data_IF_574491745153
#
_entry.id   IF_574491745153
#
_cell.length_a   1.000
_cell.length_b   1.000
_cell.length_c   1.000
_cell.angle_alpha   90.00
_cell.angle_beta   90.00
_cell.angle_gamma   90.00
#
_symmetry.space_group_name_H-M   'P 1'
#
loop_
_entity.id
_entity.type
_entity.pdbx_description
1 polymer ?
#
# COMPACT_ATOMS: atom_id res chain seq x y z
N UNK A 1 -17.89 -0.85 -9.23
CA UNK A 1 -17.39 0.38 -9.36
C UNK A 1 -15.73 0.34 -9.27
N UNK A 2 -14.90 -0.86 -10.24
CA UNK A 2 -13.77 -0.94 -10.41
C UNK A 2 -13.18 -0.82 -11.39
N UNK A 3 -13.81 -0.24 -12.06
CA UNK A 3 -13.95 0.04 -13.80
C UNK A 3 -14.38 1.22 -13.84
N UNK A 4 -14.18 2.30 -15.17
CA UNK A 4 -14.92 3.69 -15.28
C UNK A 4 -16.55 3.42 -15.90
N UNK A 5 -17.36 3.90 -14.82
CA UNK A 5 -18.85 3.90 -15.16
C UNK A 5 -19.14 5.61 -15.22
N UNK A 6 -19.35 5.80 -16.44
CA UNK A 6 -19.75 7.16 -16.38
C UNK A 6 -21.06 8.23 -15.75
N UNK A 7 -21.80 7.31 -15.20
CA UNK A 7 -23.42 7.19 -14.70
C UNK A 7 -22.66 6.79 -12.77
N UNK A 8 -21.77 6.20 -12.95
CA UNK A 8 -21.30 5.55 -11.61
C UNK A 8 -21.50 7.04 -10.12
N UNK A 9 -20.53 8.13 -10.39
CA UNK A 9 -20.47 9.42 -9.58
C UNK A 9 -21.88 9.67 -9.65
N UNK A 10 -22.72 10.49 -10.49
CA UNK A 10 -24.07 10.58 -10.44
C UNK A 10 -24.90 9.92 -9.76
N UNK A 11 -24.77 8.92 -9.77
CA UNK A 11 -25.94 7.49 -9.24
C UNK A 11 -25.37 7.62 -8.07
N UNK A 12 -23.95 7.42 -7.45
CA UNK A 12 -23.80 7.28 -5.95
C UNK A 12 -24.14 9.17 -5.54
N UNK A 13 -24.32 10.00 -6.10
CA UNK A 13 -24.59 11.15 -5.45
C UNK A 13 -26.32 11.34 -5.25
N UNK A 14 -26.90 10.74 -5.72
CA UNK A 14 -28.02 10.92 -5.64
C UNK A 14 -28.67 9.95 -4.84
N UNK A 15 -28.20 8.19 -4.77
CA UNK A 15 -28.40 6.95 -3.76
C UNK A 15 -28.01 7.61 -1.90
N UNK A 16 -26.88 8.62 -2.09
CA UNK A 16 -26.86 8.99 -0.43
C UNK A 16 -27.50 10.19 -0.16
N UNK A 17 -28.01 10.92 -1.19
CA UNK A 17 -28.86 11.97 -1.17
C UNK A 17 -30.32 11.48 -0.57
N UNK A 18 -30.77 9.97 -1.17
CA UNK A 18 -32.22 9.74 -1.18
C UNK A 18 -31.78 9.26 0.18
N UNK A 19 -30.86 8.36 0.37
CA UNK A 19 -30.55 7.93 2.16
C UNK A 19 -30.69 8.99 2.74
N UNK A 20 -30.03 10.23 2.98
CA UNK A 20 -29.94 10.82 3.95
C UNK A 20 -31.58 11.63 4.44
N UNK A 21 -32.25 12.12 2.84
CA UNK A 21 -33.30 13.04 3.13
C UNK A 21 -34.58 12.02 3.22
N UNK A 22 -34.39 11.08 2.51
CA UNK A 22 -35.53 10.21 2.64
C UNK A 22 -35.95 9.37 4.07
N UNK A 23 -37.05 9.27 4.20
CA UNK A 23 -37.67 8.33 4.92
C UNK A 23 -36.97 6.76 5.19
N UNK A 24 -36.22 6.53 5.39
CA UNK A 24 -35.41 5.14 4.94
C UNK A 24 -35.27 4.16 6.23
N UNK A 25 -35.77 2.63 6.06
CA UNK A 25 -35.77 2.36 6.75
C UNK A 25 -34.39 1.66 6.84
N UNK A 26 -33.15 2.04 6.38
CA UNK A 26 -31.87 1.85 6.73
C UNK A 26 -31.10 2.95 6.55
N UNK A 27 -29.46 2.44 7.32
CA UNK A 27 -28.51 3.63 7.92
C UNK A 27 -27.34 2.94 6.92
N UNK A 28 -26.44 3.95 6.40
CA UNK A 28 -25.09 3.61 6.14
C UNK A 28 -24.56 3.86 7.23
N UNK A 29 -23.65 2.61 7.20
CA UNK A 29 -22.52 2.24 8.78
C UNK A 29 -21.31 1.90 8.17
N UNK A 30 -20.00 1.72 8.77
CA UNK A 30 -19.20 1.37 8.49
C UNK A 30 -18.62 -0.43 9.08
N UNK A 31 -17.62 -0.88 8.29
CA UNK A 31 -17.89 -2.21 9.01
C UNK A 31 -17.52 -2.13 10.68
N UNK A 32 -16.39 -0.72 10.84
CA UNK A 32 -16.25 -0.82 12.10
C UNK A 32 -17.19 -0.77 13.37
N UNK A 33 -18.00 0.08 12.71
CA UNK A 33 -19.44 0.46 13.90
C UNK A 33 -20.36 -0.55 13.82
N UNK A 34 -20.54 -1.60 12.58
CA UNK A 34 -21.26 -2.60 12.79
C UNK A 34 -20.91 -3.73 13.34
N UNK A 35 -19.45 -3.81 13.98
CA UNK A 35 -18.51 -4.77 14.46
C UNK A 35 -19.20 -4.70 16.41
N UNK A 36 -18.85 -2.97 15.80
CA UNK A 36 -18.81 -2.44 17.74
C UNK A 36 -20.47 -2.88 17.82
N UNK A 37 -21.58 -2.51 17.47
CA UNK A 37 -22.86 -3.12 17.64
C UNK A 37 -23.49 -4.08 17.66
N UNK A 38 -22.94 -5.03 16.89
CA UNK A 38 -23.13 -6.28 16.79
C UNK A 38 -21.93 -7.16 17.38
N UNK A 39 -21.45 -7.28 18.36
CA UNK A 39 -19.89 -7.81 18.69
C UNK A 39 -20.51 -9.56 18.76
N UNK A 40 -21.58 -10.05 18.85
CA UNK A 40 -21.33 -11.66 18.56
C UNK A 40 -22.02 -11.59 17.40
N UNK A 41 -21.00 -11.82 16.35
CA UNK A 41 -21.25 -12.55 14.76
C UNK A 41 -21.28 -13.73 15.18
N UNK A 42 -21.49 -14.62 13.80
CA UNK A 42 -20.82 -15.79 13.07
C UNK A 42 -19.60 -16.00 12.77
N UNK A 43 -19.41 -16.97 13.05
CA UNK A 43 -17.64 -17.26 12.86
C UNK A 43 -17.76 -18.30 11.30
N UNK A 44 -17.07 -17.59 10.16
CA UNK A 44 -16.80 -18.15 9.08
C UNK A 44 -15.41 -18.61 8.96
N UNK A 45 -15.08 -19.50 7.87
CA UNK A 45 -13.94 -19.98 7.40
C UNK A 45 -13.83 -19.93 5.98
N UNK A 46 -13.51 -19.01 5.53
CA UNK A 46 -13.74 -18.69 3.89
C UNK A 46 -12.73 -19.79 3.36
N UNK A 47 -12.65 -20.38 2.13
CA UNK A 47 -12.04 -21.07 1.46
C UNK A 47 -10.82 -20.13 0.86
N UNK A 48 -9.31 -20.36 0.37
CA UNK A 48 -8.67 -19.60 0.31
C UNK A 48 -8.96 -19.41 -1.43
N UNK A 49 -9.26 -17.81 -1.42
CA UNK A 49 -9.34 -17.23 -2.52
C UNK A 49 -8.71 -15.60 -3.03
N UNK A 50 -8.74 -15.62 -4.49
CA UNK A 50 -8.23 -14.51 -5.10
C UNK A 50 -8.77 -13.93 -6.26
N UNK A 51 -9.02 -12.78 -6.55
CA UNK A 51 -9.25 -12.18 -8.14
C UNK A 51 -8.95 -12.63 -9.20
N UNK A 52 -7.67 -12.66 -8.77
CA UNK A 52 -7.20 -13.83 -9.82
C UNK A 52 -7.26 -15.14 -10.72
N UNK A 53 -6.42 -15.42 -11.62
CA UNK A 53 -6.34 -16.67 -12.35
C UNK A 53 -7.39 -17.89 -11.74
N UNK A 54 -8.38 -18.56 -11.72
CA UNK A 54 -9.07 -19.60 -11.25
C UNK A 54 -9.53 -19.51 -9.79
N UNK A 55 -9.06 -18.32 -9.30
CA UNK A 55 -9.58 -17.76 -7.87
C UNK A 55 -8.29 -17.77 -7.11
N UNK A 56 -6.95 -18.10 -7.48
CA UNK A 56 -5.75 -18.13 -6.65
C UNK A 56 -4.75 -17.50 -7.08
N UNK A 57 -3.97 -17.37 -6.29
CA UNK A 57 -2.80 -16.10 -6.48
C UNK A 57 -1.41 -16.23 -7.71
N UNK A 58 -1.79 -16.74 -8.58
CA UNK A 58 -1.03 -17.05 -9.64
C UNK A 58 -0.61 -16.19 -10.64
N UNK A 59 -1.45 -14.79 -10.71
CA UNK A 59 -1.71 -13.82 -11.00
C UNK A 59 0.06 -12.83 -10.44
N UNK A 60 -0.56 -13.17 -9.19
CA UNK A 60 0.50 -12.27 -8.24
C UNK A 60 2.23 -13.21 -7.80
N UNK A 61 1.95 -14.23 -8.19
CA UNK A 61 2.73 -15.19 -7.70
C UNK A 61 3.45 -16.63 -8.40
N UNK A 62 3.86 -16.19 -9.77
CA UNK A 62 4.60 -17.20 -11.12
C UNK A 62 5.92 -17.39 -11.33
N UNK A 63 6.41 -18.12 -12.12
CA UNK A 63 7.80 -17.76 -12.47
C UNK A 63 8.33 -16.40 -13.32
N UNK A 64 7.35 -15.62 -13.21
CA UNK A 64 7.30 -14.45 -14.32
C UNK A 64 7.81 -13.44 -13.88
N UNK A 65 7.41 -13.59 -12.15
CA UNK A 65 7.06 -12.15 -11.16
C UNK A 65 8.02 -12.91 -9.43
N UNK A 66 8.20 -13.93 -9.32
CA UNK A 66 8.82 -14.70 -7.83
C UNK A 66 9.59 -13.93 -7.13
N UNK A 67 10.85 -13.37 -8.46
CA UNK A 67 11.60 -13.06 -7.85
C UNK A 67 11.25 -11.72 -6.95
N UNK A 68 10.52 -10.72 -7.15
CA UNK A 68 10.00 -9.85 -7.09
C UNK A 68 9.58 -9.85 -5.71
N UNK A 69 9.28 -10.75 -4.85
CA UNK A 69 9.12 -10.76 -3.65
C UNK A 69 9.94 -10.96 -2.42
N UNK A 70 11.34 -11.73 -3.19
CA UNK A 70 12.30 -11.85 -2.38
C UNK A 70 12.79 -10.50 -2.04
N UNK A 71 12.99 -9.75 -2.67
CA UNK A 71 13.23 -8.17 -2.54
C UNK A 71 11.96 -7.32 -1.78
N UNK A 72 10.75 -7.53 -1.77
CA UNK A 72 10.09 -7.04 -1.04
C UNK A 72 10.05 -7.41 0.48
N UNK A 73 10.46 -8.98 0.77
CA UNK A 73 10.46 -9.37 2.09
C UNK A 73 11.29 -8.69 2.68
N UNK A 74 12.49 -8.92 1.95
CA UNK A 74 14.33 -8.43 2.78
C UNK A 74 14.00 -6.68 2.61
N UNK A 75 12.99 -5.74 2.28
CA UNK A 75 12.81 -4.38 2.49
C UNK A 75 11.92 -4.36 3.57
N UNK A 76 10.83 -5.38 3.46
CA UNK A 76 9.97 -5.33 4.68
C UNK A 76 10.56 -5.17 5.92
N UNK A 77 11.28 -6.47 6.04
CA UNK A 77 12.59 -6.67 7.44
C UNK A 77 12.85 -5.65 7.77
N UNK A 78 13.62 -5.36 6.89
CA UNK A 78 14.56 -3.53 7.07
C UNK A 78 13.96 -2.53 8.00
N UNK A 79 12.84 -2.78 6.96
CA UNK A 79 11.63 -1.33 7.72
C UNK A 79 11.42 -1.78 9.10
N UNK A 80 11.22 -2.78 9.35
CA UNK A 80 10.92 -3.22 10.68
C UNK A 80 12.02 -2.99 11.61
N UNK A 81 13.25 -3.23 11.06
CA UNK A 81 14.31 -3.25 11.65
C UNK A 81 14.58 -1.06 12.44
N UNK A 82 14.75 -0.74 11.06
CA UNK A 82 14.69 0.95 11.19
C UNK A 82 13.79 1.36 12.46
N UNK A 83 12.47 0.81 12.14
CA UNK A 83 11.72 1.42 13.20
C UNK A 83 11.56 0.71 14.76
N UNK A 84 11.94 -0.37 15.06
CA UNK A 84 12.81 -1.00 15.81
C UNK A 84 13.77 -0.11 16.59
N UNK A 85 14.87 0.46 15.54
CA UNK A 85 16.03 1.09 15.73
C UNK A 85 16.05 2.75 16.58
N UNK A 86 14.82 3.02 15.86
CA UNK A 86 14.35 4.75 15.92
C UNK A 86 13.11 4.92 16.12
N UNK A 87 12.70 4.42 17.55
CA UNK A 87 11.56 4.56 18.12
C UNK A 87 11.19 6.03 18.24
N UNK A 88 12.03 7.20 18.29
CA UNK A 88 11.77 7.91 18.97
C UNK A 88 12.40 9.20 17.81
N UNK A 89 12.93 8.62 16.60
CA UNK A 89 12.94 9.94 15.64
C UNK A 89 12.30 11.39 15.37
N UNK A 90 13.01 12.04 15.35
CA UNK A 90 12.45 13.19 14.90
C UNK A 90 13.45 14.39 13.69
N UNK A 91 12.91 15.20 13.12
CA UNK A 91 13.68 15.96 12.45
C UNK A 91 13.88 15.58 10.90
N UNK A 92 14.94 15.61 9.95
CA UNK A 92 15.90 14.93 9.19
C UNK A 92 15.39 13.16 9.55
N UNK A 93 15.76 12.52 9.93
CA UNK A 93 15.42 11.11 10.71
C UNK A 93 14.58 10.59 10.26
N UNK A 94 13.56 11.78 11.07
CA UNK A 94 12.00 11.04 11.01
C UNK A 94 11.28 11.18 9.53
N UNK A 95 11.69 12.38 8.56
CA UNK A 95 11.43 12.71 7.71
C UNK A 95 11.80 11.11 6.25
N UNK A 96 13.31 10.81 6.44
CA UNK A 96 13.58 9.85 5.79
C UNK A 96 13.21 8.44 5.91
N UNK A 97 13.19 8.44 7.80
CA UNK A 97 12.29 6.87 8.19
C UNK A 97 10.62 7.20 7.38
N UNK A 98 10.08 7.99 7.20
CA UNK A 98 8.87 7.95 6.62
C UNK A 98 8.79 7.86 5.07
N UNK A 99 9.70 8.84 4.12
CA UNK A 99 10.00 8.02 3.09
C UNK A 99 10.41 6.46 2.58
N UNK A 100 10.93 5.90 3.27
CA UNK A 100 11.69 4.79 3.13
C UNK A 100 10.03 4.08 3.66
N UNK A 101 9.78 3.98 4.32
CA UNK A 101 7.80 3.39 4.29
C UNK A 101 7.10 3.74 3.45
N UNK A 102 6.84 4.76 2.83
CA UNK A 102 6.36 5.21 1.28
C UNK A 102 7.36 4.39 0.06
N UNK A 103 8.24 4.23 0.15
CA UNK A 103 8.74 3.86 -0.78
C UNK A 103 8.43 2.31 -0.59
N UNK A 104 8.48 1.67 0.49
CA UNK A 104 8.35 -0.07 0.80
C UNK A 104 6.62 0.23 -0.10
N UNK A 105 5.90 0.98 0.67
CA UNK A 105 4.48 0.80 0.22
C UNK A 105 4.24 0.70 -1.13
N UNK A 106 4.93 1.80 -1.99
CA UNK A 106 5.22 1.86 -3.31
C UNK A 106 5.44 0.77 -4.06
N UNK A 107 6.30 0.16 -3.83
CA UNK A 107 7.13 -0.78 -4.38
C UNK A 107 5.95 -2.04 -4.33
N UNK A 108 5.25 -2.16 -2.90
CA UNK A 108 4.28 -3.28 -2.65
C UNK A 108 3.33 -3.26 -3.74
N UNK A 109 3.01 -2.25 -4.46
CA UNK A 109 1.49 -1.92 -5.12
C UNK A 109 1.52 -3.66 -5.87
N UNK A 110 0.35 -4.01 -5.46
CA UNK A 110 -0.20 -5.53 -6.45
C UNK A 110 -0.15 -5.23 -7.91
N UNK A 111 0.22 -3.51 -8.55
CA UNK A 111 -0.56 -3.82 -10.25
C UNK A 111 0.97 -3.91 -10.57
N UNK A 112 2.26 -4.45 -10.01
CA UNK A 112 3.22 -4.53 -10.60
C UNK A 112 3.59 -5.83 -10.97
N UNK A 113 2.98 -6.49 -9.85
CA UNK A 113 3.12 -8.28 -10.47
C UNK A 113 1.94 -8.75 -11.01
N UNK A 114 0.92 -7.39 -11.17
CA UNK A 114 0.08 -8.03 -12.31
C UNK A 114 0.57 -7.63 -13.54
N UNK A 115 0.86 -6.26 -13.65
CA UNK A 115 1.23 -6.12 -15.11
C UNK A 115 2.26 -7.34 -15.70
N UNK A 116 3.35 -7.26 -14.74
CA UNK A 116 4.04 -8.70 -15.30
C UNK A 116 3.64 -9.58 -16.02
N UNK A 117 2.79 -9.97 -15.23
CA UNK A 117 2.34 -11.05 -15.43
C UNK A 117 1.08 -11.14 -17.04
N UNK A 118 0.26 -10.05 -16.98
CA UNK A 118 -0.13 -9.88 -18.46
C UNK A 118 0.78 -9.30 -19.26
N UNK A 119 1.83 -9.26 -19.21
CA UNK A 119 2.72 -8.73 -20.62
C UNK A 119 2.29 -7.39 -21.21
N UNK A 120 1.71 -6.53 -20.33
CA UNK A 120 1.11 -5.04 -21.07
C UNK A 120 2.29 -4.31 -20.87
N UNK A 121 2.57 -4.00 -19.69
CA UNK A 121 3.66 -2.98 -19.75
C UNK A 121 5.07 -3.13 -18.76
N UNK A 122 5.49 -4.62 -19.02
CA UNK A 122 6.38 -5.46 -18.43
C UNK A 122 7.68 -4.39 -17.69
N UNK A 123 8.10 -3.38 -18.99
CA UNK A 123 9.41 -2.88 -18.46
C UNK A 123 9.25 -1.81 -17.37
N UNK A 124 8.17 -1.04 -17.76
CA UNK A 124 7.42 0.25 -16.74
C UNK A 124 7.20 -0.72 -15.17
N UNK A 125 6.84 -1.92 -15.25
CA UNK A 125 6.45 -1.82 -13.67
C UNK A 125 7.59 -2.72 -13.00
N UNK A 126 8.87 -3.40 -13.95
CA UNK A 126 10.34 -3.60 -13.43
C UNK A 126 10.70 -2.46 -13.40
N UNK A 127 10.49 -1.22 -13.92
CA UNK A 127 11.39 0.08 -13.76
C UNK A 127 10.81 0.32 -12.19
N UNK A 128 9.38 0.51 -12.30
CA UNK A 128 8.97 1.04 -10.95
C UNK A 128 9.64 0.57 -9.66
N UNK A 129 9.14 -1.01 -9.71
CA UNK A 129 10.15 -1.58 -8.82
C UNK A 129 11.70 -1.59 -8.25
N UNK A 130 12.01 -1.54 -9.59
CA UNK A 130 13.63 -1.14 -9.44
C UNK A 130 14.04 0.12 -8.53
N UNK A 131 13.05 1.00 -9.33
CA UNK A 131 13.41 2.52 -8.50
C UNK A 131 13.03 2.79 -7.32
N UNK A 132 11.57 2.14 -6.88
CA UNK A 132 11.07 2.09 -5.31
C UNK A 132 12.42 1.34 -3.85
N UNK A 133 13.03 -0.03 -4.57
CA UNK A 133 13.31 -0.71 -4.09
C UNK A 133 14.64 0.03 -3.54
N UNK A 134 15.13 0.58 -5.06
CA UNK A 134 16.55 1.26 -5.12
C UNK A 134 16.61 2.64 -4.02
N UNK A 135 15.42 3.48 -3.83
CA UNK A 135 15.44 4.52 -3.29
C UNK A 135 15.44 4.07 -1.57
N UNK A 136 14.46 3.17 -1.38
CA UNK A 136 14.51 2.43 -0.03
C UNK A 136 15.53 1.87 0.46
N UNK A 137 16.49 1.53 -0.16
CA UNK A 137 17.62 0.81 0.04
C UNK A 137 18.79 1.87 0.55
N UNK A 138 18.55 2.51 -0.54
CA UNK A 138 19.62 3.81 -0.40
C UNK A 138 19.08 4.60 0.98
N UNK A 139 17.87 4.96 1.41
CA UNK A 139 17.66 5.43 2.37
C UNK A 139 17.83 4.56 3.88
N UNK A 140 17.60 3.59 3.76
CA UNK A 140 18.34 2.43 4.82
C UNK A 140 19.26 2.59 5.42
N UNK A 141 20.17 2.55 4.29
CA UNK A 141 22.03 2.69 4.48
C UNK A 141 22.14 4.42 5.18
N UNK A 142 21.68 5.11 4.58
CA UNK A 142 21.92 6.54 5.06
C UNK A 142 21.84 6.69 6.35
N UNK A 143 20.07 5.99 6.77
CA UNK A 143 20.03 6.52 8.41
C UNK A 143 20.48 5.25 8.86
N UNK A 144 21.44 4.58 8.79
CA UNK A 144 21.88 3.89 9.47
C UNK A 144 23.22 4.65 9.72
N UNK A 145 23.81 4.84 8.81
CA UNK A 145 25.31 4.94 8.69
C UNK A 145 25.27 7.12 9.43
N UNK A 146 24.42 7.44 9.46
CA UNK A 146 23.78 8.44 9.87
C UNK A 146 23.86 9.87 9.29
N UNK A 147 24.44 9.08 7.55
CA UNK A 147 24.59 10.15 6.43
C UNK A 147 23.67 10.88 5.69
N UNK A 148 22.73 11.00 5.53
CA UNK A 148 21.31 11.53 5.13
C UNK A 148 21.66 12.35 4.17
N UNK A 149 21.54 12.01 2.73
CA UNK A 149 21.64 13.40 2.12
C UNK A 149 20.16 14.01 1.61
N UNK A 150 20.37 15.25 2.43
CA UNK A 150 19.01 16.38 2.04
C UNK A 150 18.62 16.29 0.86
N UNK A 151 19.71 16.49 -0.30
CA UNK A 151 19.32 16.88 -1.63
C UNK A 151 18.48 15.54 -2.11
N UNK A 152 18.97 14.30 -2.19
CA UNK A 152 18.15 13.13 -2.45
C UNK A 152 16.81 12.86 -1.92
N UNK A 153 16.55 13.35 -0.50
CA UNK A 153 15.41 13.03 0.01
C UNK A 153 14.63 13.90 -0.14
N UNK A 154 14.63 15.14 -0.70
CA UNK A 154 13.85 16.14 -1.09
C UNK A 154 13.46 16.08 -2.39
N UNK A 155 14.22 15.42 -3.13
CA UNK A 155 13.64 14.92 -4.55
C UNK A 155 12.61 13.95 -4.34
N UNK A 156 12.57 12.83 -4.02
CA UNK A 156 12.10 11.57 -3.65
C UNK A 156 10.95 11.73 -3.09
N UNK A 157 11.01 13.03 -1.81
CA UNK A 157 9.84 13.36 -1.26
C UNK A 157 9.04 13.79 -2.09
N UNK A 158 9.42 14.89 -2.97
CA UNK A 158 8.62 15.56 -4.08
C UNK A 158 7.68 14.53 -5.14
N UNK A 159 8.48 13.68 -5.25
CA UNK A 159 8.68 12.51 -6.57
C UNK A 159 7.12 11.42 -6.21
N UNK A 160 7.40 10.80 -5.07
CA UNK A 160 6.63 9.92 -4.43
C UNK A 160 5.50 10.79 -2.84
N UNK A 161 5.00 11.51 -3.55
CA UNK A 161 4.16 12.28 -2.05
C UNK A 161 2.87 11.56 -1.84
N UNK A 162 2.75 10.50 -1.95
CA UNK A 162 1.39 9.57 -1.48
C UNK A 162 1.78 9.24 0.21
N UNK A 163 0.68 8.57 0.96
CA UNK A 163 0.30 8.99 1.80
C UNK A 163 0.99 10.24 2.48
N UNK A 164 0.40 11.13 3.02
CA UNK A 164 1.26 12.51 3.49
C UNK A 164 1.42 11.97 4.90
N UNK A 165 0.12 11.43 5.99
CA UNK A 165 0.49 11.09 7.19
C UNK A 165 1.01 10.01 7.64
N UNK A 166 1.37 9.20 6.85
CA UNK A 166 2.26 8.39 6.90
C UNK A 166 3.14 8.17 8.61
N UNK A 167 3.11 7.15 9.37
CA UNK A 167 4.22 7.26 9.81
C UNK A 167 4.75 6.04 10.54
N UNK A 168 6.48 5.84 10.25
CA UNK A 168 7.34 4.89 10.26
C UNK A 168 6.87 3.79 11.25
N UNK A 169 6.12 4.27 12.03
CA UNK A 169 6.30 3.53 13.37
C UNK A 169 5.27 2.30 13.29
N UNK A 170 4.57 2.15 12.54
CA UNK A 170 3.29 1.57 12.06
C UNK A 170 4.00 0.07 11.79
N UNK A 171 5.46 0.00 11.40
CA UNK A 171 6.52 -1.31 11.32
C UNK A 171 7.09 -1.68 12.59
N UNK A 172 6.79 -0.78 14.46
CA UNK A 172 7.39 -1.17 14.91
C UNK A 172 6.79 -2.73 15.84
#
# INVERSE_FOLDING_TARGET
YGHWWYEGPYWLYILFKKIYYDDCNFKLITPSEYIDKYPNMQVASPCRSSWGANGYSEVWLNPSNDYVHRHLHVAGDRMCELANLFPNAKGLKKKALNQCARELLLAQSSDWLFIITNGTMVDYAKKRIKDHIGRFTKLYYQIKEDSIDELFLKDIMKKDCVFPDIDYKIYS
#
